data_IF_249831222185
#
_entry.id   IF_249831222185
#
_cell.length_a   1.000
_cell.length_b   1.000
_cell.length_c   1.000
_cell.angle_alpha   90.00
_cell.angle_beta   90.00
_cell.angle_gamma   90.00
#
_symmetry.space_group_name_H-M   'P 1'
#
loop_
_entity.id
_entity.type
_entity.pdbx_description
1 polymer ?
#
# COMPACT_ATOMS: atom_id res chain seq x y z
N UNK A 1 -11.37 -20.38 42.15
CA UNK A 1 -11.01 -19.96 41.26
C UNK A 1 -12.40 -19.48 40.28
N UNK A 2 -12.74 -18.29 40.52
CA UNK A 2 -13.73 -17.03 40.57
C UNK A 2 -13.49 -16.21 40.04
N UNK A 3 -14.56 -16.62 39.32
CA UNK A 3 -15.85 -15.80 38.50
C UNK A 3 -16.16 -14.54 38.61
N UNK A 4 -15.03 -13.76 37.66
CA UNK A 4 -14.77 -12.45 37.33
C UNK A 4 -15.50 -11.88 35.76
N UNK A 5 -16.63 -12.81 35.81
CA UNK A 5 -17.55 -11.95 34.60
C UNK A 5 -18.92 -11.56 34.72
N UNK A 6 -19.31 -11.15 36.24
CA UNK A 6 -20.80 -11.06 36.40
C UNK A 6 -20.67 -9.86 37.18
N UNK A 7 -20.01 -8.59 37.26
CA UNK A 7 -20.00 -7.57 37.87
C UNK A 7 -20.31 -5.96 37.18
N UNK A 8 -20.13 -6.35 36.00
CA UNK A 8 -20.28 -4.97 35.38
C UNK A 8 -21.80 -4.99 34.63
N UNK A 9 -22.80 -5.26 34.77
CA UNK A 9 -24.22 -5.20 34.26
C UNK A 9 -25.33 -4.49 35.42
N UNK A 10 -25.12 -4.13 36.60
CA UNK A 10 -26.23 -3.76 37.58
C UNK A 10 -25.87 -2.66 38.22
N UNK A 11 -25.25 -1.15 37.36
CA UNK A 11 -25.34 -0.40 37.66
C UNK A 11 -25.79 0.56 36.63
N UNK A 12 -27.59 0.14 36.13
CA UNK A 12 -28.03 1.33 36.19
C UNK A 12 -29.45 1.47 37.23
N UNK A 13 -29.48 2.54 37.49
CA UNK A 13 -29.68 3.02 38.41
C UNK A 13 -31.31 3.34 37.80
N UNK A 14 -32.49 2.57 38.67
CA UNK A 14 -33.40 2.38 38.16
C UNK A 14 -34.20 4.22 38.71
N UNK A 15 -34.77 4.66 37.22
CA UNK A 15 -35.55 5.72 37.64
C UNK A 15 -36.48 5.40 36.29
N UNK A 16 -37.60 4.91 37.08
CA UNK A 16 -38.87 5.08 36.09
C UNK A 16 -39.24 5.85 34.79
N UNK A 17 -39.26 4.35 34.09
CA UNK A 17 -40.59 4.46 32.91
C UNK A 17 -39.64 4.26 31.45
N UNK A 18 -40.80 3.11 31.10
CA UNK A 18 -40.91 3.02 29.47
C UNK A 18 -39.97 2.23 28.57
N UNK A 19 -41.01 0.91 28.60
CA UNK A 19 -41.48 -0.01 27.99
C UNK A 19 -40.50 0.29 26.53
N UNK A 20 -39.08 0.65 26.44
CA UNK A 20 -38.46 0.47 25.65
C UNK A 20 -37.42 -0.46 25.84
N UNK A 21 -37.70 -1.38 25.39
CA UNK A 21 -36.39 -2.78 25.33
C UNK A 21 -36.07 -2.51 24.20
N UNK A 22 -34.55 -2.33 24.52
CA UNK A 22 -33.47 -1.70 23.59
C UNK A 22 -33.27 -3.13 23.43
N UNK A 23 -33.75 -3.22 22.00
CA UNK A 23 -33.57 -4.67 20.57
C UNK A 23 -32.06 -4.57 20.88
N UNK A 24 -31.75 -5.65 21.08
CA UNK A 24 -29.79 -6.07 20.81
C UNK A 24 -30.03 -6.42 19.43
N UNK A 25 -29.76 -5.87 18.45
CA UNK A 25 -29.65 -6.41 16.72
C UNK A 25 -28.31 -6.89 17.08
N UNK A 26 -28.09 -8.35 16.84
CA UNK A 26 -26.68 -8.76 16.90
C UNK A 26 -26.63 -8.64 15.45
N UNK A 27 -25.75 -7.87 14.97
CA UNK A 27 -24.90 -7.73 13.72
C UNK A 27 -24.13 -8.50 13.43
N UNK A 28 -23.92 -9.37 12.55
CA UNK A 28 -22.64 -10.64 11.75
C UNK A 28 -21.87 -9.30 11.14
N UNK A 29 -20.73 -9.07 11.38
CA UNK A 29 -19.75 -8.06 10.58
C UNK A 29 -18.51 -8.55 9.91
N UNK A 30 -18.07 -8.62 8.68
CA UNK A 30 -17.21 -9.50 8.86
C UNK A 30 -15.82 -8.45 9.00
N UNK A 31 -15.14 -9.45 9.64
CA UNK A 31 -13.81 -8.19 10.51
C UNK A 31 -12.78 -8.73 10.17
N UNK A 32 -11.96 -7.92 9.56
CA UNK A 32 -10.20 -8.14 8.63
C UNK A 32 -9.93 -7.84 9.69
N UNK A 33 -8.91 -8.60 9.58
CA UNK A 33 -7.16 -8.73 10.85
C UNK A 33 -6.46 -7.62 10.10
N UNK A 34 -6.82 -7.47 8.59
CA UNK A 34 -6.11 -6.43 8.49
C UNK A 34 -6.31 -4.89 8.57
N UNK A 35 -7.23 -4.54 9.71
CA UNK A 35 -8.19 -3.30 9.95
C UNK A 35 -6.81 -2.06 9.77
N UNK A 36 -5.74 -2.36 10.46
CA UNK A 36 -4.66 -1.03 10.30
C UNK A 36 -4.17 -0.52 8.99
N UNK A 37 -4.41 -1.67 7.47
CA UNK A 37 -4.21 -1.18 6.57
C UNK A 37 -5.18 -0.12 5.75
N UNK A 38 -5.86 0.03 6.45
CA UNK A 38 -6.98 1.38 5.65
C UNK A 38 -6.30 2.66 5.89
N UNK A 39 -6.24 2.69 7.25
CA UNK A 39 -5.40 4.00 7.89
C UNK A 39 -3.64 3.97 7.07
N UNK A 40 -3.27 3.25 6.61
CA UNK A 40 -1.78 3.43 6.24
C UNK A 40 -2.25 3.79 4.65
N UNK A 41 -3.35 3.09 4.32
CA UNK A 41 -3.72 3.63 2.35
C UNK A 41 -4.26 4.93 2.50
N UNK A 42 -5.03 5.50 3.65
CA UNK A 42 -5.57 6.65 3.31
C UNK A 42 -4.31 7.78 3.84
N UNK A 43 -3.47 7.61 4.42
CA UNK A 43 -2.23 7.57 4.31
C UNK A 43 -1.64 8.07 3.14
N UNK A 44 -1.39 6.81 2.36
CA UNK A 44 -0.47 6.61 1.40
C UNK A 44 -1.22 7.38 0.15
N UNK A 45 -2.48 7.50 0.39
CA UNK A 45 -3.13 8.28 -0.90
C UNK A 45 -3.44 10.16 -0.70
N UNK A 46 -3.19 10.50 0.66
CA UNK A 46 -2.95 11.44 0.61
C UNK A 46 -1.53 12.41 0.26
N UNK A 47 -0.76 11.45 1.07
CA UNK A 47 0.76 11.74 0.63
C UNK A 47 1.56 11.21 -0.89
N UNK A 48 1.37 10.00 -0.98
CA UNK A 48 2.37 9.22 -1.83
C UNK A 48 1.56 9.43 -3.72
N UNK A 49 0.43 9.15 -3.32
CA UNK A 49 -0.55 9.15 -4.79
C UNK A 49 -0.45 10.44 -5.61
N UNK A 50 -0.44 11.66 -5.05
CA UNK A 50 -0.03 13.01 -5.63
C UNK A 50 1.46 13.12 -6.14
N UNK A 51 2.08 12.37 -5.50
CA UNK A 51 3.83 12.41 -6.07
C UNK A 51 3.52 11.45 -7.09
N UNK A 52 2.95 9.82 -7.41
CA UNK A 52 3.33 9.32 -8.08
C UNK A 52 2.43 9.67 -9.17
N UNK A 53 1.59 10.29 -9.12
CA UNK A 53 0.38 10.77 -10.36
C UNK A 53 1.06 11.98 -11.51
N UNK A 54 2.06 12.71 -10.27
CA UNK A 54 2.73 13.86 -11.09
C UNK A 54 3.82 13.23 -11.25
N UNK A 55 4.92 12.07 -11.19
CA UNK A 55 5.67 11.64 -11.64
C UNK A 55 5.37 10.93 -13.08
N UNK A 56 4.52 9.64 -12.94
CA UNK A 56 4.35 9.37 -13.93
C UNK A 56 3.17 9.26 -14.91
N UNK A 57 2.39 10.27 -14.30
CA UNK A 57 1.12 10.88 -15.38
C UNK A 57 -0.06 9.94 -15.28
N UNK A 58 -1.17 9.95 -16.50
CA UNK A 58 -2.00 9.63 -16.56
C UNK A 58 -1.85 8.44 -16.90
N UNK A 59 -2.64 7.03 -16.24
CA UNK A 59 -2.42 5.75 -17.43
C UNK A 59 -3.68 5.37 -18.19
N UNK A 60 -4.74 5.68 -17.47
CA UNK A 60 -6.19 5.68 -17.97
C UNK A 60 -6.73 6.61 -18.05
N UNK A 61 -7.94 7.04 -18.92
CA UNK A 61 -8.70 8.50 -19.46
C UNK A 61 -10.21 8.15 -18.56
N UNK A 62 -10.60 6.99 -19.22
CA UNK A 62 -11.78 6.46 -18.40
C UNK A 62 -12.02 5.48 -17.90
N UNK A 63 -11.15 3.92 -17.93
CA UNK A 63 -11.73 2.73 -17.71
C UNK A 63 -9.98 2.19 -16.68
N UNK A 64 -10.27 1.92 -15.78
CA UNK A 64 -8.42 0.91 -15.35
C UNK A 64 -8.41 1.83 -13.96
N UNK A 65 -7.10 1.29 -13.46
CA UNK A 65 -6.26 2.05 -12.47
C UNK A 65 -5.49 2.75 -12.52
N UNK A 66 -5.13 3.76 -11.96
CA UNK A 66 -4.08 5.10 -11.98
C UNK A 66 -2.97 4.31 -11.59
N UNK A 67 -1.52 4.93 -11.57
CA UNK A 67 -0.48 4.17 -11.08
C UNK A 67 -0.35 3.92 -10.07
N UNK A 68 -0.63 5.39 -9.10
CA UNK A 68 -1.37 5.71 -7.58
C UNK A 68 -2.09 4.33 -7.16
N UNK A 69 -3.06 3.69 -7.68
CA UNK A 69 -3.98 2.75 -7.43
C UNK A 69 -3.43 1.30 -7.31
N UNK A 70 -2.27 0.91 -8.09
CA UNK A 70 -1.05 -0.42 -8.74
C UNK A 70 -0.41 -0.11 -7.49
N UNK A 71 0.36 0.93 -7.70
CA UNK A 71 1.87 1.33 -6.46
C UNK A 71 0.57 1.28 -5.02
N UNK A 72 -0.19 1.31 -5.06
CA UNK A 72 -0.87 1.34 -3.33
C UNK A 72 -1.45 -0.16 -3.44
N UNK A 73 -1.57 -0.72 -4.52
CA UNK A 73 -1.69 -1.91 -4.03
C UNK A 73 -0.65 -2.92 -4.11
N UNK A 74 0.16 -2.43 -4.82
CA UNK A 74 1.78 -3.58 -4.39
C UNK A 74 2.01 -2.89 -2.80
N UNK A 75 2.17 -2.07 -2.88
CA UNK A 75 2.50 -1.17 -1.04
C UNK A 75 1.66 -2.35 0.11
N UNK A 76 0.03 -2.60 -0.30
CA UNK A 76 -0.37 -3.13 0.71
C UNK A 76 -0.03 -4.75 0.72
N UNK A 77 0.51 -5.31 -0.02
CA UNK A 77 1.26 -6.82 0.15
C UNK A 77 2.03 -6.69 1.11
N UNK A 78 3.08 -5.89 1.08
CA UNK A 78 4.34 -5.47 2.09
C UNK A 78 3.91 -4.88 3.04
N UNK A 79 2.93 -4.11 3.06
CA UNK A 79 2.34 -4.04 4.95
C UNK A 79 1.91 -4.95 5.64
N UNK A 80 1.07 -5.83 5.08
CA UNK A 80 0.14 -6.69 5.15
C UNK A 80 1.29 -8.00 5.32
N UNK A 81 2.64 -8.17 5.26
CA UNK A 81 3.68 -9.41 5.63
C UNK A 81 3.63 -10.10 4.32
N UNK A 82 3.26 -9.75 3.22
CA UNK A 82 3.11 -10.48 2.06
C UNK A 82 4.32 -10.69 1.26
N UNK A 83 5.04 -11.81 0.51
CA UNK A 83 6.28 -11.52 -0.12
C UNK A 83 6.15 -11.90 -1.51
N UNK A 84 4.76 -12.14 -1.77
CA UNK A 84 4.86 -11.59 -3.77
C UNK A 84 3.34 -10.95 -4.13
N UNK A 85 3.30 -10.72 -5.40
CA UNK A 85 2.35 -9.71 -6.14
C UNK A 85 0.81 -10.85 -6.22
N UNK A 86 1.10 -11.49 -6.62
CA UNK A 86 -0.34 -12.58 -6.04
C UNK A 86 -1.36 -12.83 -4.96
N UNK A 87 -0.24 -11.95 -3.60
CA UNK A 87 -0.84 -12.47 -2.63
C UNK A 87 -1.84 -11.38 -2.46
N UNK A 88 -2.06 -10.62 -3.19
CA UNK A 88 -2.60 -9.20 -3.12
C UNK A 88 -4.18 -9.50 -3.71
N UNK A 89 -3.98 -10.61 -5.07
CA UNK A 89 -5.60 -11.26 -5.25
C UNK A 89 -6.28 -12.71 -4.63
N UNK A 90 -4.85 -13.33 -3.91
CA UNK A 90 -5.43 -14.77 -3.00
C UNK A 90 -5.90 -14.48 -1.77
N UNK A 91 -4.96 -13.12 -1.09
CA UNK A 91 -5.20 -13.55 0.37
C UNK A 91 -5.69 -12.20 0.74
N UNK A 92 -5.19 -11.02 -0.03
CA UNK A 92 -5.69 -8.93 0.77
C UNK A 92 -6.93 -8.81 0.08
N UNK A 93 -7.24 -8.61 -1.25
CA UNK A 93 -8.58 -8.10 -1.87
C UNK A 93 -9.89 -8.39 -1.23
N UNK A 94 -10.16 -9.88 -0.79
CA UNK A 94 -11.54 -9.84 -0.07
C UNK A 94 -11.31 -9.30 1.16
N UNK A 95 -9.70 -8.31 1.72
CA UNK A 95 -10.40 -7.75 2.79
C UNK A 95 -9.93 -6.17 2.70
N UNK A 96 -9.30 -6.18 1.21
CA UNK A 96 -9.35 -4.77 1.03
C UNK A 96 -10.63 -4.38 0.64
N UNK A 97 -11.57 -5.03 -0.27
CA UNK A 97 -13.01 -4.33 -0.68
C UNK A 97 -13.79 -4.41 0.19
N UNK A 98 -13.35 -4.50 1.22
CA UNK A 98 -14.22 -4.05 2.56
C UNK A 98 -14.66 -2.56 2.77
N UNK A 99 -13.26 -1.40 2.22
CA UNK A 99 -13.08 -0.48 2.22
C UNK A 99 -13.89 0.40 1.41
N UNK A 100 -15.20 0.95 1.36
CA UNK A 100 -16.04 1.34 0.44
C UNK A 100 -15.58 2.27 -0.60
N UNK A 101 -13.99 3.03 -0.51
CA UNK A 101 -13.38 3.98 -1.76
C UNK A 101 -11.86 3.65 -2.01
N UNK A 102 -11.60 2.49 -1.42
CA UNK A 102 -10.50 1.93 -1.64
C UNK A 102 -10.25 0.91 -2.64
N UNK A 103 -9.73 1.54 -3.48
CA UNK A 103 -9.73 0.67 -5.30
C UNK A 103 -8.44 -0.23 -5.02
N UNK A 104 -8.41 -1.48 -5.42
CA UNK A 104 -7.61 -2.46 -5.58
C UNK A 104 -7.37 -3.11 -6.29
N UNK A 105 -6.41 -3.39 -7.54
CA UNK A 105 -5.98 -4.04 -8.70
C UNK A 105 -5.26 -5.66 -8.44
N UNK A 106 -5.41 -6.53 -9.08
CA UNK A 106 -5.59 -7.95 -9.31
C UNK A 106 -3.71 -7.74 -9.77
N UNK A 107 -3.13 -8.60 -8.87
CA UNK A 107 -1.67 -9.34 -9.04
C UNK A 107 -1.34 -8.69 -11.45
N UNK A 108 -2.10 -9.23 -11.98
CA UNK A 108 -1.65 -9.69 -13.45
C UNK A 108 -1.81 -7.64 -13.62
N UNK A 109 -2.87 -6.63 -13.22
CA UNK A 109 -3.04 -5.51 -13.46
C UNK A 109 -1.55 -4.99 -12.81
N UNK A 110 -0.82 -5.15 -11.51
CA UNK A 110 0.16 -4.80 -11.21
C UNK A 110 1.33 -5.02 -12.07
N UNK A 111 1.39 -6.80 -12.60
CA UNK A 111 2.78 -6.63 -13.02
C UNK A 111 2.45 -6.10 -14.36
N UNK A 112 0.98 -6.20 -15.07
CA UNK A 112 1.71 -5.40 -16.34
C UNK A 112 1.50 -3.82 -16.54
N UNK A 113 1.57 -3.11 -15.55
CA UNK A 113 1.55 -1.77 -15.50
C UNK A 113 3.60 -1.70 -15.01
N UNK A 114 3.66 -2.39 -14.15
CA UNK A 114 5.29 -2.52 -13.98
C UNK A 114 6.35 -2.78 -16.03
N UNK A 115 5.43 -3.89 -15.97
CA UNK A 115 6.09 -4.08 -18.19
C UNK A 115 5.97 -2.69 -18.57
N UNK A 116 4.66 -2.53 -19.22
CA UNK A 116 4.32 -0.95 -19.17
C UNK A 116 5.05 0.21 -19.03
N UNK A 117 5.87 0.36 -17.69
CA UNK A 117 6.95 1.36 -17.41
C UNK A 117 8.29 0.91 -17.72
N UNK A 118 8.29 -0.61 -18.10
CA UNK A 118 9.69 -1.26 -18.73
C UNK A 118 10.20 0.05 -19.89
N UNK A 119 11.01 0.12 -20.07
CA UNK A 119 11.57 1.48 -20.84
C UNK A 119 12.85 0.62 -21.93
N UNK A 120 13.83 -0.32 -21.48
CA UNK A 120 14.46 -1.33 -21.87
C UNK A 120 15.35 -2.11 -21.11
N UNK A 121 16.17 -3.08 -21.05
CA UNK A 121 17.16 -3.91 -20.63
C UNK A 121 18.82 -3.44 -20.86
N UNK A 122 19.17 -3.04 -19.90
CA UNK A 122 20.52 -2.60 -19.48
C UNK A 122 21.38 -4.23 -19.07
N UNK A 123 22.40 -4.70 -19.50
CA UNK A 123 23.04 -5.45 -19.77
C UNK A 123 24.19 -5.34 -18.36
N UNK A 124 24.36 -5.83 -17.34
CA UNK A 124 25.81 -5.70 -16.84
C UNK A 124 26.54 -6.47 -16.32
N UNK A 125 27.15 -6.35 -16.92
CA UNK A 125 28.71 -7.95 -16.48
C UNK A 125 29.66 -7.43 -15.68
N UNK A 126 29.75 -8.66 -14.88
CA UNK A 126 30.40 -8.27 -13.61
C UNK A 126 31.90 -8.70 -13.87
N UNK A 127 32.67 -8.47 -13.55
CA UNK A 127 34.23 -8.62 -13.42
C UNK A 127 34.25 -10.25 -13.25
N UNK A 128 33.25 -10.96 -13.13
CA UNK A 128 33.90 -12.07 -12.70
C UNK A 128 33.17 -12.93 -14.00
N UNK A 129 32.60 -12.23 -15.04
CA UNK A 129 31.95 -12.98 -16.46
C UNK A 129 30.79 -13.04 -16.09
N UNK A 130 29.63 -12.53 -15.10
CA UNK A 130 28.33 -12.91 -15.26
C UNK A 130 28.18 -11.63 -15.74
N UNK A 131 26.82 -12.35 -16.70
CA UNK A 131 26.33 -11.16 -17.02
C UNK A 131 24.63 -10.94 -16.38
N UNK A 132 24.12 -9.81 -16.43
CA UNK A 132 22.49 -9.71 -15.60
C UNK A 132 22.00 -8.94 -16.43
N UNK A 133 20.45 -9.09 -16.83
CA UNK A 133 19.67 -8.12 -17.50
C UNK A 133 19.23 -7.10 -16.30
N UNK A 134 19.09 -6.13 -16.49
CA UNK A 134 18.59 -4.93 -15.64
C UNK A 134 17.23 -4.41 -16.49
N UNK A 135 15.88 -4.52 -16.05
CA UNK A 135 15.09 -3.71 -17.27
C UNK A 135 15.28 -1.63 -16.36
N UNK A 136 15.55 -1.27 -17.25
CA UNK A 136 15.86 0.21 -16.51
C UNK A 136 14.24 1.13 -16.93
N UNK A 137 13.69 1.17 -15.71
CA UNK A 137 12.87 2.03 -15.46
C UNK A 137 12.99 3.90 -15.02
N UNK A 138 13.62 4.09 -16.26
CA UNK A 138 14.02 5.81 -15.42
C UNK A 138 12.96 6.54 -14.81
N UNK A 139 12.01 6.32 -15.34
CA UNK A 139 10.85 7.08 -14.72
C UNK A 139 10.19 6.64 -12.87
N UNK A 140 10.34 5.16 -12.80
CA UNK A 140 10.73 4.80 -11.12
C UNK A 140 11.97 5.11 -10.36
N UNK A 141 12.69 5.13 -11.08
CA UNK A 141 14.13 6.05 -10.50
C UNK A 141 13.85 7.70 -10.07
N UNK A 142 12.71 7.91 -10.87
CA UNK A 142 13.10 9.68 -10.74
C UNK A 142 11.28 9.73 -9.65
N UNK A 143 11.12 8.97 -9.73
CA UNK A 143 9.72 9.05 -8.42
C UNK A 143 10.36 8.63 -7.14
N UNK A 144 11.29 7.28 -6.87
CA UNK A 144 11.79 7.18 -5.79
C UNK A 144 12.73 8.60 -5.26
N UNK A 145 13.37 9.06 -6.03
CA UNK A 145 14.07 10.67 -6.00
C UNK A 145 13.79 11.60 -5.50
N UNK A 146 12.06 11.83 -6.07
CA UNK A 146 11.12 12.52 -6.17
C UNK A 146 10.73 12.23 -4.57
N UNK A 147 10.34 11.13 -4.47
CA UNK A 147 9.16 10.62 -3.17
C UNK A 147 10.89 10.91 -1.94
N UNK A 148 11.49 10.81 -2.11
CA UNK A 148 12.84 10.91 -1.03
C UNK A 148 12.84 12.17 -0.57
N UNK A 149 13.06 13.02 -2.27
CA UNK A 149 13.22 14.66 -1.68
C UNK A 149 12.20 15.46 -0.82
N UNK A 150 10.59 14.83 -1.30
CA UNK A 150 9.55 15.23 -0.82
C UNK A 150 9.51 14.72 0.82
N UNK A 151 9.69 13.38 1.23
CA UNK A 151 10.26 13.47 2.39
C UNK A 151 10.96 13.94 3.44
N UNK A 152 12.29 14.73 2.89
CA UNK A 152 13.32 15.45 3.37
C UNK A 152 14.51 14.57 3.81
N UNK A 153 14.21 12.87 3.16
CA UNK A 153 14.97 12.24 3.37
C UNK A 153 16.90 12.29 2.37
N UNK A 154 16.52 12.60 1.24
CA UNK A 154 17.44 13.22 0.87
C UNK A 154 17.54 15.16 1.05
N UNK A 155 18.31 15.15 0.79
CA UNK A 155 18.50 16.76 0.62
C UNK A 155 19.28 17.34 -0.75
N UNK A 156 18.41 17.96 -1.18
CA UNK A 156 18.90 18.60 -2.93
C UNK A 156 20.34 19.34 -2.66
N UNK A 157 21.10 18.33 -3.44
CA UNK A 157 22.65 19.35 -3.55
C UNK A 157 23.58 17.85 -3.07
N UNK A 158 22.87 16.62 -2.09
CA UNK A 158 23.90 15.95 -1.77
C UNK A 158 24.59 14.56 -2.58
N UNK A 159 23.57 14.49 -3.83
CA UNK A 159 24.19 14.16 -4.67
C UNK A 159 25.21 14.91 -6.27
N UNK A 160 25.60 15.96 -5.96
CA UNK A 160 26.61 16.35 -6.53
C UNK A 160 28.19 16.09 -6.51
N UNK A 161 28.78 15.58 -5.34
CA UNK A 161 29.64 14.89 -5.14
C UNK A 161 30.12 13.23 -5.33
N UNK A 162 30.19 13.83 -7.25
CA UNK A 162 30.51 12.46 -7.70
C UNK A 162 32.01 11.53 -6.66
N UNK A 163 31.80 10.69 -5.82
CA UNK A 163 32.32 9.86 -5.40
C UNK A 163 32.54 9.13 -6.54
N UNK A 164 33.81 9.82 -6.95
CA UNK A 164 34.22 7.39 -7.69
C UNK A 164 34.75 6.19 -7.57
N UNK A 165 34.25 5.57 -8.23
CA UNK A 165 34.66 4.17 -7.49
C UNK A 165 35.78 4.24 -6.79
N UNK A 166 35.91 3.58 -5.67
CA UNK A 166 37.24 3.82 -4.98
C UNK A 166 37.91 1.56 -5.65
N UNK A 167 38.48 2.32 -6.94
CA UNK A 167 38.99 0.79 -7.23
C UNK A 167 40.01 0.32 -6.23
N UNK A 168 39.68 -0.91 -5.63
CA UNK A 168 40.54 -1.69 -4.46
C UNK A 168 40.47 -2.93 -5.33
#
# INVERSE_FOLDING_TARGET
MSDFSLTLVLQFKTSKIINDVAKVQIKSEKITPFGGIFHVRELFSRFVAPIIDKVLGIRCTSFGYQYSEIVGSLASVYFCGGDCVEDVTSHLMSHLSLHPTLRTCSSDTILRAISELAVGNTTYTSDTGRSYDFNTATMLNSLLVKALLSTGQLVAGACDKGQSPVTR
#
